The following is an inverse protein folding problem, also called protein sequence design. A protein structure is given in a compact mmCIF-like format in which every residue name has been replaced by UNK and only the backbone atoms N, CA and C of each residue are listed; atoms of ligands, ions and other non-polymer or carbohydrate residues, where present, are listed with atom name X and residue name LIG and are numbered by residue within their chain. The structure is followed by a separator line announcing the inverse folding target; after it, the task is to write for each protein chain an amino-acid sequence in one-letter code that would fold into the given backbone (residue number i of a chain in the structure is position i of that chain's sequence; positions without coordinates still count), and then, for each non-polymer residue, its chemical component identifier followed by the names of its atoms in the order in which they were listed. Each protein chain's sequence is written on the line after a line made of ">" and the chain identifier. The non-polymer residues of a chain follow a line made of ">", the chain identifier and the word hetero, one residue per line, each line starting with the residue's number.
data_IF_916115345191
#
_entry.id   IF_916115345191
#
_cell.length_a   1.000
_cell.length_b   1.000
_cell.length_c   1.000
_cell.angle_alpha   90.00
_cell.angle_beta   90.00
_cell.angle_gamma   90.00
#
_symmetry.space_group_name_H-M   'P 1'
#
loop_
_entity.id
_entity.type
_entity.pdbx_description
1 polymer ?
#
# COMPACT_ATOMS: atom_id res chain seq x y z
N UNK A 1 15.84 0.29 -3.33
CA UNK A 1 16.81 -0.31 -4.16
C UNK A 1 18.08 -0.02 -4.25
N UNK A 2 18.35 1.41 -4.92
CA UNK A 2 19.75 1.70 -5.30
C UNK A 2 20.71 2.02 -4.63
N UNK A 3 20.19 2.66 -3.30
CA UNK A 3 21.36 2.23 -1.59
C UNK A 3 22.19 0.94 -1.39
N UNK A 4 21.18 -0.24 -1.49
CA UNK A 4 21.61 -1.23 -1.07
C UNK A 4 22.50 -2.07 -2.48
N UNK A 5 22.59 -1.40 -3.55
CA UNK A 5 23.05 -1.78 -4.88
C UNK A 5 24.73 -1.25 -4.53
N UNK A 6 24.33 0.04 -4.40
CA UNK A 6 25.40 0.92 -4.24
C UNK A 6 26.58 0.60 -3.24
N UNK A 7 26.02 0.02 -2.02
CA UNK A 7 26.82 -0.45 -0.71
C UNK A 7 27.12 -1.91 -1.09
N UNK A 8 26.41 -2.71 -1.68
CA UNK A 8 26.60 -3.88 -1.47
C UNK A 8 28.16 -4.28 -3.12
N UNK A 9 28.27 -3.21 -3.75
CA UNK A 9 29.09 -3.66 -4.60
C UNK A 9 30.35 -3.40 -4.17
N UNK A 10 30.28 -2.40 -3.12
CA UNK A 10 31.91 -1.45 -2.43
C UNK A 10 32.23 -2.46 -1.98
N UNK A 11 31.30 -3.32 -0.70
CA UNK A 11 31.85 -4.98 0.12
C UNK A 11 32.31 -5.69 -0.41
N UNK A 12 31.51 -5.89 -1.61
CA UNK A 12 32.05 -6.77 -2.01
C UNK A 12 33.63 -6.80 -3.04
N UNK A 13 33.63 -5.54 -3.73
CA UNK A 13 34.87 -4.97 -4.51
C UNK A 13 35.87 -5.30 -3.25
N UNK A 14 35.69 -4.91 -1.95
CA UNK A 14 36.92 -5.50 -0.89
C UNK A 14 37.11 -6.36 -0.87
N UNK A 15 36.41 -7.30 -1.39
CA UNK A 15 36.95 -9.25 -1.19
C UNK A 15 35.67 -9.67 -0.06
N UNK A 16 34.65 -9.10 0.19
CA UNK A 16 33.73 -9.98 0.96
C UNK A 16 33.14 -10.87 -0.03
N UNK A 17 32.37 -12.29 0.24
CA UNK A 17 31.55 -13.15 -0.51
C UNK A 17 30.29 -12.61 -0.86
N UNK A 18 30.16 -12.39 -1.78
CA UNK A 18 28.38 -11.69 -2.00
C UNK A 18 27.75 -12.67 -1.77
N UNK A 19 27.66 -13.89 -1.77
CA UNK A 19 26.92 -15.27 -1.59
C UNK A 19 26.40 -14.96 0.00
N UNK A 20 27.47 -14.83 0.89
CA UNK A 20 27.07 -14.48 2.55
C UNK A 20 26.55 -13.13 2.61
N UNK A 21 26.86 -11.89 1.60
CA UNK A 21 26.45 -10.86 1.75
C UNK A 21 24.66 -10.66 1.13
N UNK A 22 24.21 -11.60 0.50
CA UNK A 22 23.22 -12.11 -0.31
C UNK A 22 22.26 -12.26 0.35
N UNK A 23 22.64 -13.65 1.17
CA UNK A 23 21.56 -14.38 2.12
C UNK A 23 22.01 -13.32 3.19
N UNK A 24 22.99 -12.74 4.04
CA UNK A 24 23.05 -12.06 5.47
C UNK A 24 22.05 -10.88 5.26
N UNK A 25 21.86 -9.92 3.96
CA UNK A 25 20.78 -9.12 3.89
C UNK A 25 19.15 -9.58 3.72
N UNK A 26 18.49 -10.73 3.56
CA UNK A 26 17.80 -11.35 3.37
C UNK A 26 17.31 -11.89 4.84
N UNK A 27 18.37 -12.41 5.88
CA UNK A 27 18.00 -12.79 6.90
C UNK A 27 17.46 -11.36 7.47
N UNK A 28 18.30 -9.94 7.82
CA UNK A 28 18.06 -8.85 8.00
C UNK A 28 16.52 -8.30 7.46
N UNK A 29 16.76 -8.23 6.59
CA UNK A 29 15.22 -7.84 5.49
C UNK A 29 13.80 -8.63 6.40
N UNK A 30 14.34 -10.17 6.71
CA UNK A 30 12.67 -10.67 7.19
C UNK A 30 12.96 -10.39 8.75
N UNK A 31 14.34 -10.45 9.45
CA UNK A 31 14.10 -9.55 10.95
C UNK A 31 13.50 -8.47 10.95
N UNK A 32 13.34 -7.64 10.06
CA UNK A 32 13.26 -6.09 10.05
C UNK A 32 11.36 -5.89 10.10
N UNK A 33 11.25 -6.75 8.71
CA UNK A 33 9.74 -7.11 8.50
C UNK A 33 9.20 -7.53 9.53
N UNK A 34 9.92 -8.25 10.19
CA UNK A 34 9.22 -8.96 11.53
C UNK A 34 9.24 -7.72 12.92
N UNK A 35 9.60 -7.12 12.51
CA UNK A 35 10.45 -6.32 13.94
C UNK A 35 8.85 -4.68 13.63
N UNK A 36 9.28 -4.51 11.99
CA UNK A 36 8.77 -3.30 11.36
C UNK A 36 6.38 -3.80 12.05
N UNK A 37 6.30 -5.40 11.99
CA UNK A 37 5.00 -5.60 12.23
C UNK A 37 4.93 -5.45 13.49
N UNK A 38 5.34 -5.47 14.34
CA UNK A 38 5.48 -5.67 15.93
C UNK A 38 5.29 -4.01 16.47
N UNK A 39 5.88 -3.18 15.29
CA UNK A 39 6.46 -1.41 15.83
C UNK A 39 4.50 -1.09 15.07
N UNK A 40 4.22 -1.58 14.00
CA UNK A 40 3.17 -1.05 13.33
C UNK A 40 1.95 -0.76 14.35
N UNK A 41 1.26 0.20 14.60
CA UNK A 41 -0.20 0.55 15.20
C UNK A 41 -1.33 0.08 14.43
N UNK A 42 -1.91 -1.21 14.44
CA UNK A 42 -3.01 -1.31 13.83
C UNK A 42 -4.20 -0.07 14.23
N UNK A 43 -4.55 0.70 12.39
CA UNK A 43 -5.79 1.13 13.14
C UNK A 43 -7.24 0.67 13.59
N UNK A 44 -7.70 1.42 14.38
CA UNK A 44 -9.32 1.46 14.82
C UNK A 44 -10.06 2.19 13.81
N UNK A 45 -11.14 1.72 14.07
CA UNK A 45 -12.19 2.15 13.01
C UNK A 45 -12.54 4.20 13.21
N UNK A 46 -11.98 4.22 14.95
CA UNK A 46 -12.87 5.70 14.91
C UNK A 46 -11.32 6.38 14.28
N UNK A 47 -9.78 5.74 14.47
CA UNK A 47 -8.84 6.54 13.50
C UNK A 47 -9.12 6.71 12.14
N UNK A 48 -9.45 5.81 11.61
CA UNK A 48 -10.12 5.78 10.43
C UNK A 48 -9.86 6.75 9.22
N UNK A 49 -10.89 7.47 9.42
CA UNK A 49 -11.35 9.36 9.19
C UNK A 49 -10.15 10.14 9.16
N UNK A 50 -9.54 9.90 10.28
CA UNK A 50 -8.06 11.17 10.69
C UNK A 50 -7.04 10.46 9.65
N UNK A 51 -6.83 9.25 9.59
CA UNK A 51 -5.91 8.18 8.46
C UNK A 51 -6.03 9.18 7.13
N UNK A 52 -7.42 8.63 7.13
CA UNK A 52 -7.75 8.79 5.66
C UNK A 52 -7.40 10.41 5.07
N UNK A 53 -7.54 11.42 6.24
CA UNK A 53 -7.55 12.88 6.05
C UNK A 53 -6.47 13.44 5.72
N UNK A 54 -5.45 13.07 6.70
CA UNK A 54 -4.01 13.27 6.59
C UNK A 54 -3.29 12.79 5.22
N UNK A 55 -3.92 11.49 4.62
CA UNK A 55 -3.51 10.87 3.34
C UNK A 55 -4.33 11.54 2.08
N UNK A 56 -5.14 12.31 2.29
CA UNK A 56 -6.41 13.02 1.44
C UNK A 56 -5.84 14.42 1.09
N UNK A 57 -4.57 15.26 1.87
CA UNK A 57 -3.74 15.94 1.64
C UNK A 57 -4.41 16.90 3.01
N UNK A 58 -4.99 16.81 4.20
CA UNK A 58 -5.78 17.19 4.97
C UNK A 58 -7.24 18.03 4.75
N UNK A 59 -7.64 17.06 3.89
CA UNK A 59 -9.13 17.40 3.37
C UNK A 59 -10.00 16.46 4.47
N UNK A 60 -10.95 16.82 5.06
CA UNK A 60 -11.78 16.42 6.00
C UNK A 60 -13.15 16.17 5.00
N UNK A 61 -13.21 16.75 4.57
CA UNK A 61 -14.49 15.77 3.27
C UNK A 61 -14.47 14.95 2.51
N UNK A 62 -12.79 14.65 2.07
CA UNK A 62 -12.44 13.57 1.39
C UNK A 62 -12.31 12.49 2.41
N UNK A 63 -11.63 12.89 3.85
CA UNK A 63 -11.40 11.69 4.50
C UNK A 63 -12.42 11.42 5.17
N UNK A 64 -13.63 11.94 5.43
CA UNK A 64 -14.92 11.23 6.14
C UNK A 64 -15.76 10.46 5.02
N UNK A 65 -15.75 10.88 3.85
CA UNK A 65 -16.33 10.53 2.76
C UNK A 65 -15.23 8.79 2.41
N UNK A 66 -13.93 8.89 2.32
CA UNK A 66 -13.61 7.46 2.55
C UNK A 66 -13.58 6.62 3.68
N UNK A 67 -13.72 7.29 4.83
CA UNK A 67 -13.95 6.27 5.84
C UNK A 67 -15.45 5.88 5.81
N UNK A 68 -16.53 6.85 5.55
CA UNK A 68 -18.00 6.75 5.33
C UNK A 68 -18.11 5.05 4.22
N UNK A 69 -16.89 5.30 3.40
CA UNK A 69 -17.03 4.08 2.25
C UNK A 69 -16.12 2.66 2.85
N UNK A 70 -15.37 2.95 3.36
CA UNK A 70 -14.85 1.62 4.16
C UNK A 70 -15.28 1.18 5.33
N UNK A 71 -16.19 1.73 5.81
CA UNK A 71 -17.42 1.30 6.77
C UNK A 71 -18.48 0.24 6.20
N UNK A 72 -18.69 0.79 5.11
CA UNK A 72 -19.91 -0.10 4.37
C UNK A 72 -19.39 -1.16 3.38
N UNK A 73 -18.41 -1.08 3.60
CA UNK A 73 -17.16 -2.24 2.54
C UNK A 73 -17.12 -3.36 3.23
N UNK A 74 -16.84 -3.07 4.33
CA UNK A 74 -15.83 -3.46 5.23
C UNK A 74 -14.66 -3.80 5.20
N UNK A 75 -13.52 -4.05 5.99
CA UNK A 75 -11.73 -4.07 5.76
C UNK A 75 -11.46 -5.00 5.02
N UNK A 76 -11.87 -5.73 3.63
CA UNK A 76 -11.59 -6.43 3.01
C UNK A 76 -12.53 -6.04 1.15
N UNK A 77 -13.39 -5.00 2.01
CA UNK A 77 -13.75 -4.34 0.40
C UNK A 77 -13.21 -3.66 -0.55
N UNK A 78 -14.07 -3.65 -1.49
CA UNK A 78 -13.30 -2.97 -2.85
C UNK A 78 -13.76 -1.56 -2.62
N UNK A 79 -13.04 -0.60 -2.98
CA UNK A 79 -13.38 0.50 -3.36
C UNK A 79 -13.10 1.48 -4.77
N UNK A 80 -13.77 1.43 -5.41
CA UNK A 80 -13.87 1.75 -6.78
C UNK A 80 -13.64 3.72 -6.82
N UNK A 81 -13.16 4.25 -7.73
CA UNK A 81 -13.66 5.69 -7.97
C UNK A 81 -13.56 6.13 -9.41
N UNK A 82 -15.04 6.53 -9.83
CA UNK A 82 -15.63 7.00 -11.07
C UNK A 82 -15.79 8.85 -10.83
N UNK A 83 -15.14 9.09 -11.96
CA UNK A 83 -15.44 10.72 -12.38
C UNK A 83 -16.92 10.99 -12.68
N UNK A 84 -17.37 11.74 -11.65
CA UNK A 84 -19.36 12.16 -12.03
C UNK A 84 -19.51 13.51 -12.77
N UNK A 85 -19.68 13.68 -13.71
CA UNK A 85 -20.77 14.86 -14.32
C UNK A 85 -21.12 16.18 -13.70
N UNK A 86 -21.61 15.89 -12.90
CA UNK A 86 -21.49 16.73 -11.64
C UNK A 86 -20.85 16.95 -10.53
N UNK A 87 -21.16 18.32 -9.86
CA UNK A 87 -20.11 18.82 -9.02
C UNK A 87 -20.12 18.38 -7.25
N UNK A 88 -21.34 17.10 -7.85
CA UNK A 88 -22.03 16.51 -5.85
C UNK A 88 -21.08 14.96 -6.36
N UNK A 89 -20.50 14.81 -4.66
CA UNK A 89 -19.93 13.61 -4.76
C UNK A 89 -21.20 13.15 -4.24
N UNK A 90 -21.13 11.45 -4.58
CA UNK A 90 -21.90 10.52 -4.34
C UNK A 90 -21.74 9.29 -4.07
N UNK A 91 -22.09 8.79 -2.60
CA UNK A 91 -21.51 7.04 -2.81
C UNK A 91 -22.49 6.02 -2.89
N UNK A 92 -22.06 4.72 -3.80
CA UNK A 92 -23.22 3.64 -4.15
C UNK A 92 -22.47 2.63 -4.09
N UNK A 93 -23.14 1.49 -3.11
CA UNK A 93 -22.72 -0.13 -3.25
C UNK A 93 -22.85 -0.57 -3.93
N UNK A 94 -23.03 -1.56 -4.70
CA UNK A 94 -22.76 -2.42 -5.91
C UNK A 94 -22.61 -3.82 -5.17
N UNK A 95 -22.57 -5.06 -5.41
CA UNK A 95 -22.56 -6.11 -5.39
C UNK A 95 -21.76 -6.37 -6.59
N UNK A 96 -20.47 -6.54 -6.38
CA UNK A 96 -19.30 -6.65 -7.52
C UNK A 96 -18.55 -7.87 -6.80
N UNK A 97 -17.10 -8.38 -7.82
CA UNK A 97 -16.16 -8.90 -7.19
C UNK A 97 -15.01 -8.59 -8.18
N UNK A 98 -14.00 -8.68 -7.34
CA UNK A 98 -12.82 -8.12 -7.85
C UNK A 98 -12.07 -9.73 -7.93
N UNK A 99 -11.13 -10.10 -9.20
CA UNK A 99 -10.50 -10.88 -8.98
C UNK A 99 -8.89 -10.80 -9.15
N UNK A 100 -7.85 -11.36 -8.35
CA UNK A 100 -6.25 -10.87 -8.58
C UNK A 100 -5.87 -11.60 -10.41
N UNK A 101 -6.29 -11.78 -11.22
CA UNK A 101 -6.10 -11.85 -12.67
C UNK A 101 -5.52 -10.26 -13.24
N UNK A 102 -4.72 -10.32 -13.60
CA UNK A 102 -4.41 -9.57 -14.68
C UNK A 102 -4.77 -9.40 -15.86
N UNK A 103 -4.54 -8.80 -16.88
CA UNK A 103 -4.72 -9.00 -18.16
C UNK A 103 -3.52 -9.73 -18.43
N UNK A 104 -4.21 -10.51 -20.17
CA UNK A 104 -2.84 -11.51 -20.68
C UNK A 104 -1.69 -10.73 -21.54
N UNK A 105 -2.53 -9.64 -22.47
CA UNK A 105 -1.93 -8.50 -23.02
C UNK A 105 -1.50 -7.26 -22.70
N UNK A 106 -0.43 -6.26 -22.49
CA UNK A 106 0.03 -4.89 -21.91
C UNK A 106 -1.08 -4.45 -22.64
N UNK A 107 -1.35 -4.56 -23.83
CA UNK A 107 -2.21 -3.50 -25.00
C UNK A 107 -3.28 -3.43 -24.46
N UNK A 108 -4.06 -4.02 -23.77
CA UNK A 108 -5.64 -3.78 -23.43
C UNK A 108 -5.46 -2.63 -22.32
N UNK A 109 -4.29 -2.19 -21.74
CA UNK A 109 -4.52 -1.41 -20.44
C UNK A 109 -4.71 0.02 -21.28
N UNK A 110 -4.38 -0.25 -22.51
CA UNK A 110 -4.29 1.42 -23.56
C UNK A 110 -6.01 1.87 -24.24
#
# INVERSE_FOLDING_TARGET
>A
AQGLIAEGVKVVAAGANPVLIARGIEKTTKALVAELKLMSKEVEDSELADVATVSAGNNHEVGNMIAEALSKVGRKGVVTLEEGKSAENSLYVVEGMQSDKGYFFPLLCY
#
